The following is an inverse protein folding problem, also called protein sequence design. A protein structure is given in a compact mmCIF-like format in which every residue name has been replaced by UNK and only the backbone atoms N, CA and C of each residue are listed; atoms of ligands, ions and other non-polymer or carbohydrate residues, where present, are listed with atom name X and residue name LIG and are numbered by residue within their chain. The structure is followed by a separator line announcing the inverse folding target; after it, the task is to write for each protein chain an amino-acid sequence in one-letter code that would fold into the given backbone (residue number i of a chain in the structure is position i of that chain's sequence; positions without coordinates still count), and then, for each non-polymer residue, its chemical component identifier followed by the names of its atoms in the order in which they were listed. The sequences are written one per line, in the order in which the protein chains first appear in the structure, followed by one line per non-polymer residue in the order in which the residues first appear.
data_IF_001577293028
#
_entry.id   IF_001577293028
#
_cell.length_a   1.000
_cell.length_b   1.000
_cell.length_c   1.000
_cell.angle_alpha   90.00
_cell.angle_beta   90.00
_cell.angle_gamma   90.00
#
_symmetry.space_group_name_H-M   'P 1'
#
loop_
_entity.id
_entity.type
_entity.pdbx_description
1 polymer ?
#
# COMPACT_ATOMS: atom_id res chain seq x y z
N UNK A 1 7.03 13.46 -16.11
CA UNK A 1 6.48 13.64 -14.60
C UNK A 1 6.92 12.33 -14.23
N UNK A 2 7.06 12.38 -12.75
CA UNK A 2 7.51 10.78 -12.27
C UNK A 2 6.41 10.95 -11.54
N UNK A 3 5.97 9.74 -12.52
CA UNK A 3 4.98 8.33 -11.86
C UNK A 3 5.44 7.56 -11.18
N UNK A 4 4.79 7.88 -9.75
CA UNK A 4 5.20 7.32 -8.38
C UNK A 4 4.59 6.09 -8.81
N UNK A 5 4.63 4.54 -7.77
CA UNK A 5 3.84 3.66 -7.96
C UNK A 5 3.34 2.76 -6.76
N UNK A 6 2.58 3.20 -6.07
CA UNK A 6 2.22 2.25 -4.86
C UNK A 6 1.30 1.14 -4.92
N UNK A 7 2.05 0.02 -4.18
CA UNK A 7 1.20 -1.07 -3.91
C UNK A 7 0.59 -1.33 -2.32
N UNK A 8 -0.69 -1.87 -2.85
CA UNK A 8 -1.58 -2.57 -1.42
C UNK A 8 -0.97 -3.27 -0.87
N UNK A 9 -0.11 -3.17 0.77
CA UNK A 9 -0.25 -4.19 1.48
C UNK A 9 -0.97 -4.92 1.86
N UNK A 10 -2.44 -5.48 1.60
CA UNK A 10 -3.26 -6.60 1.96
C UNK A 10 -3.30 -7.50 0.33
N UNK A 11 -3.10 -6.69 -0.90
CA UNK A 11 -3.74 -7.58 -2.09
C UNK A 11 -2.66 -7.82 -2.91
N UNK A 12 -1.97 -6.57 -2.89
CA UNK A 12 -0.52 -6.44 -4.25
C UNK A 12 -1.28 -5.81 -5.09
N UNK A 13 -2.76 -5.00 -4.87
CA UNK A 13 -3.05 -3.88 -6.02
C UNK A 13 -2.07 -3.02 -6.22
N UNK A 14 -1.87 -2.80 -7.71
CA UNK A 14 -0.99 -1.56 -7.76
C UNK A 14 -1.62 -0.40 -8.68
N UNK A 15 -1.69 0.65 -7.94
CA UNK A 15 -1.68 2.26 -8.75
C UNK A 15 -0.75 3.34 -8.62
N UNK A 16 -1.26 3.85 -9.36
CA UNK A 16 -0.29 5.23 -10.63
C UNK A 16 -0.49 6.43 -9.29
N UNK A 17 0.74 6.98 -8.83
CA UNK A 17 0.47 7.90 -7.87
C UNK A 17 0.17 9.37 -8.71
N UNK A 18 -0.30 10.43 -9.52
CA UNK A 18 0.04 11.43 -9.61
C UNK A 18 0.33 12.32 -8.53
N UNK A 19 1.60 12.65 -8.82
CA UNK A 19 2.36 13.96 -8.06
C UNK A 19 1.71 14.91 -8.05
N UNK A 20 0.30 15.57 -7.72
CA UNK A 20 -0.58 16.60 -7.38
C UNK A 20 0.68 17.50 -6.75
N UNK A 21 1.63 19.01 -6.81
CA UNK A 21 2.22 19.10 -6.07
C UNK A 21 1.44 19.80 -4.57
N UNK A 22 0.81 19.60 -4.23
CA UNK A 22 -0.81 19.55 -3.35
C UNK A 22 -1.31 18.65 -2.31
N UNK A 23 -1.43 17.31 -3.17
CA UNK A 23 -2.61 16.31 -3.02
C UNK A 23 -1.93 15.63 -1.38
N UNK A 24 -1.97 15.83 -0.32
CA UNK A 24 -2.07 14.74 -0.01
C UNK A 24 -1.77 13.31 0.07
N UNK A 25 -0.89 12.44 -0.25
CA UNK A 25 -0.65 11.42 -0.82
C UNK A 25 -2.44 10.27 -0.46
N UNK A 26 -2.73 9.88 -1.61
CA UNK A 26 -4.59 9.61 -1.46
C UNK A 26 -4.89 8.55 -0.49
N UNK A 27 -4.98 8.58 0.82
CA UNK A 27 -5.40 7.92 1.60
C UNK A 27 -6.66 6.65 1.82
N UNK A 28 -6.78 6.89 -0.03
CA UNK A 28 -7.80 6.75 -0.64
C UNK A 28 -7.92 4.85 -0.45
N UNK A 29 -8.50 4.09 0.05
CA UNK A 29 -9.12 2.63 -0.15
C UNK A 29 -8.53 1.97 -1.34
N UNK A 30 -7.99 0.63 -0.85
CA UNK A 30 -8.01 -0.21 -2.34
C UNK A 30 -9.23 -0.44 -2.79
N UNK A 31 -9.37 -0.07 -4.02
CA UNK A 31 -10.51 -0.68 -4.36
C UNK A 31 -10.60 -2.31 -4.91
N UNK A 32 -10.13 -2.94 -4.26
CA UNK A 32 -10.45 -4.42 -4.35
C UNK A 32 -10.53 -4.89 -2.87
N UNK A 33 -9.43 -4.66 -2.09
CA UNK A 33 -9.74 -5.05 -0.95
C UNK A 33 -10.25 -3.98 0.51
N UNK A 34 -10.56 -2.94 -0.25
CA UNK A 34 -10.77 -1.80 0.82
C UNK A 34 -10.14 -1.71 2.42
N UNK A 35 -8.54 -1.69 1.57
CA UNK A 35 -7.64 -1.45 2.54
C UNK A 35 -6.74 -0.54 2.37
N UNK A 36 -6.14 0.33 3.38
CA UNK A 36 -5.29 1.25 3.57
C UNK A 36 -4.39 1.61 3.53
N UNK A 37 -3.93 0.60 3.65
CA UNK A 37 -2.12 0.42 3.49
C UNK A 37 -1.20 0.39 2.36
N UNK A 38 -0.92 1.63 1.84
CA UNK A 38 0.17 1.25 0.69
C UNK A 38 1.65 1.84 0.50
N UNK A 39 2.56 1.47 0.07
CA UNK A 39 3.58 1.76 0.24
C UNK A 39 4.07 1.77 -1.29
N UNK A 40 4.79 2.53 -1.78
CA UNK A 40 5.98 2.68 -3.39
C UNK A 40 6.35 1.36 -3.53
N UNK A 41 5.90 0.59 -4.55
CA UNK A 41 6.53 -0.02 -5.43
C UNK A 41 8.35 -0.13 -5.06
N UNK A 42 8.68 0.35 -4.94
CA UNK A 42 10.38 0.13 -4.85
C UNK A 42 10.54 -0.40 -3.43
N UNK A 43 9.79 0.46 -2.64
CA UNK A 43 10.22 -0.22 -1.09
C UNK A 43 9.42 -0.98 -0.12
N UNK A 44 8.88 -1.98 -1.54
CA UNK A 44 8.34 -2.83 -1.05
C UNK A 44 9.58 -4.60 -1.79
N UNK A 45 10.17 -4.86 -0.60
CA UNK A 45 10.34 -6.42 -1.02
C UNK A 45 9.64 -7.50 -0.89
N UNK A 46 10.37 -8.36 -1.97
CA UNK A 46 9.19 -9.51 -2.19
C UNK A 46 9.14 -10.17 -1.22
N UNK A 47 10.16 -10.41 0.23
CA UNK A 47 10.12 -10.92 1.59
C UNK A 47 8.56 -10.21 1.85
N UNK A 48 9.22 -9.21 1.37
CA UNK A 48 7.71 -7.94 2.60
C UNK A 48 6.27 -8.55 1.93
N UNK A 49 6.64 -8.92 0.43
CA UNK A 49 5.11 -8.88 0.13
C UNK A 49 4.44 -10.49 0.45
N UNK A 50 5.54 -11.44 0.40
CA UNK A 50 5.29 -12.66 0.97
C UNK A 50 4.61 -13.10 2.11
N UNK A 51 5.25 -12.18 3.25
CA UNK A 51 5.06 -11.91 4.68
C UNK A 51 3.87 -11.20 5.03
N UNK A 52 3.32 -10.41 4.03
CA UNK A 52 1.89 -9.49 4.12
C UNK A 52 1.24 -10.63 3.89
N UNK A 53 0.94 -10.69 2.77
CA UNK A 53 -0.12 -11.51 1.61
C UNK A 53 0.11 -13.36 2.65
N UNK A 54 0.94 -14.01 4.02
CA UNK A 54 0.59 -15.08 4.09
C UNK A 54 0.06 -14.67 5.34
N UNK A 55 0.19 -13.26 6.17
CA UNK A 55 -0.34 -12.97 7.11
C UNK A 55 -2.23 -12.35 6.95
N UNK A 56 -3.33 -13.19 7.69
CA UNK A 56 -4.20 -11.97 7.99
C UNK A 56 -4.49 -10.96 8.32
N UNK A 57 -5.35 -10.24 8.25
CA UNK A 57 -5.30 -8.38 8.03
C UNK A 57 -5.42 -8.53 10.19
N UNK A 58 -6.34 -9.58 10.80
CA UNK A 58 -6.68 -9.31 11.47
C UNK A 58 -5.43 -9.48 12.73
N UNK A 59 -4.52 -10.44 12.48
CA UNK A 59 -3.02 -10.67 12.93
C UNK A 59 -1.83 -9.41 12.72
N UNK A 60 -2.44 -8.18 12.02
CA UNK A 60 -1.90 -7.74 11.62
C UNK A 60 -2.28 -6.05 12.33
N UNK A 61 -2.27 -6.07 13.45
CA UNK A 61 -2.48 -4.99 14.52
C UNK A 61 -1.50 -4.37 14.67
N UNK A 62 -1.92 -2.85 14.27
CA UNK A 62 -0.99 -1.69 14.12
C UNK A 62 -1.60 -1.20 15.86
N UNK A 63 -0.84 -1.83 16.52
CA UNK A 63 -0.57 -1.54 18.13
C UNK A 63 0.26 0.19 17.50
N UNK A 64 -0.65 1.04 17.95
CA UNK A 64 -0.02 2.84 18.48
C UNK A 64 0.47 2.66 19.54
N UNK A 65 1.10 2.70 19.36
CA UNK A 65 2.29 3.06 21.06
C UNK A 65 2.58 4.33 21.14
#
# INVERSE_FOLDING_TARGET
MASLRAECLHCGEIRELHREPRSHLDTSECPRCTYVGWAPTMDVSEATRKALRERPLERRRLRAA
#
